data_IF_432504334525
#
_entry.id   IF_432504334525
#
_cell.length_a   1.000
_cell.length_b   1.000
_cell.length_c   1.000
_cell.angle_alpha   90.00
_cell.angle_beta   90.00
_cell.angle_gamma   90.00
#
_symmetry.space_group_name_H-M   'P 1'
#
loop_
_entity.id
_entity.type
_entity.pdbx_description
1 polymer ?
#
# COMPACT_ATOMS: atom_id res chain seq x y z
N UNK A 1 13.34 61.26 -42.32
CA UNK A 1 13.35 60.75 -41.68
C UNK A 1 12.24 61.09 -40.87
N UNK A 2 11.11 60.05 -41.47
CA UNK A 2 10.07 60.22 -40.60
C UNK A 2 8.81 59.28 -40.83
N UNK A 3 9.46 57.89 -41.36
CA UNK A 3 8.88 56.95 -41.97
C UNK A 3 8.92 55.55 -40.69
N UNK A 4 10.00 55.88 -40.40
CA UNK A 4 10.24 54.84 -39.23
C UNK A 4 10.10 54.84 -37.71
N UNK A 5 9.25 56.01 -37.74
CA UNK A 5 8.62 56.44 -36.34
C UNK A 5 7.00 55.42 -36.22
N UNK A 6 6.61 55.20 -37.69
CA UNK A 6 5.10 54.82 -37.45
C UNK A 6 5.32 53.37 -37.53
N UNK A 7 6.35 52.38 -38.03
CA UNK A 7 6.50 51.07 -37.98
C UNK A 7 6.52 50.50 -36.35
N UNK A 8 7.72 51.39 -35.74
CA UNK A 8 7.48 51.25 -34.58
C UNK A 8 6.00 51.25 -33.64
N UNK A 9 5.71 51.81 -33.68
CA UNK A 9 4.02 52.02 -32.86
C UNK A 9 3.20 51.10 -33.49
N UNK A 10 3.37 50.67 -34.61
CA UNK A 10 2.52 49.05 -34.93
C UNK A 10 2.53 47.86 -33.97
N UNK A 11 4.08 47.37 -34.28
CA UNK A 11 4.24 46.36 -33.68
C UNK A 11 4.06 46.56 -32.03
N UNK A 12 4.13 47.80 -31.50
CA UNK A 12 3.90 47.54 -29.68
C UNK A 12 2.25 47.44 -29.68
N UNK A 13 1.40 47.63 -30.66
CA UNK A 13 -0.16 47.85 -30.40
C UNK A 13 -0.33 46.46 -30.58
N UNK A 14 0.27 45.27 -31.05
CA UNK A 14 -0.61 43.84 -30.68
C UNK A 14 -0.17 42.90 -29.74
N UNK A 15 -0.04 43.23 -28.76
CA UNK A 15 0.29 43.07 -27.29
C UNK A 15 -1.47 42.63 -26.88
N UNK A 16 -2.17 42.43 -27.96
CA UNK A 16 -3.43 42.25 -28.00
C UNK A 16 -3.65 40.91 -26.97
N UNK A 17 -3.98 41.16 -25.27
CA UNK A 17 -3.84 40.45 -23.94
C UNK A 17 -4.63 39.05 -24.35
N UNK A 18 -3.53 38.10 -25.18
CA UNK A 18 -4.28 36.42 -25.22
C UNK A 18 -4.52 36.82 -23.35
N UNK A 19 -5.97 35.83 -23.03
CA UNK A 19 -5.89 35.87 -21.77
C UNK A 19 -5.51 34.49 -21.55
N UNK A 20 -4.37 34.85 -20.90
CA UNK A 20 -3.73 33.27 -20.01
C UNK A 20 -4.85 32.87 -19.53
N UNK A 21 -5.32 31.87 -20.53
CA UNK A 21 -6.04 30.92 -19.31
C UNK A 21 -5.31 29.73 -18.96
N UNK A 22 -4.42 30.42 -17.80
CA UNK A 22 -3.79 29.52 -16.75
C UNK A 22 -5.14 28.41 -16.08
N UNK A 23 -5.00 27.18 -17.09
CA UNK A 23 -5.86 26.03 -16.89
C UNK A 23 -5.68 25.96 -15.20
N UNK A 24 -6.16 26.44 -14.41
CA UNK A 24 -6.12 26.04 -13.06
C UNK A 24 -6.88 25.25 -12.99
N UNK A 25 -6.12 23.87 -13.20
CA UNK A 25 -6.50 22.61 -13.12
C UNK A 25 -6.62 22.76 -11.79
N UNK A 26 -8.01 22.51 -11.31
CA UNK A 26 -8.79 22.18 -9.84
C UNK A 26 -7.40 21.74 -8.96
N UNK A 27 -6.78 21.63 -8.53
CA UNK A 27 -5.59 21.69 -7.31
C UNK A 27 -6.77 20.79 -6.52
N UNK A 28 -6.87 19.48 -6.82
CA UNK A 28 -7.99 18.42 -6.52
C UNK A 28 -7.12 18.24 -4.68
N UNK A 29 -7.69 18.71 -3.78
CA UNK A 29 -7.46 18.41 -2.59
C UNK A 29 -7.46 17.44 -2.20
N UNK A 30 -6.36 16.49 -2.35
CA UNK A 30 -6.38 15.00 -2.37
C UNK A 30 -6.18 14.32 -0.49
N UNK A 31 -7.19 14.35 -0.37
CA UNK A 31 -7.33 13.77 1.18
C UNK A 31 -6.16 12.62 1.31
N UNK A 32 -5.16 13.46 2.83
CA UNK A 32 -4.24 12.47 2.75
C UNK A 32 -4.67 11.81 3.95
N UNK A 33 -5.19 10.48 3.80
CA UNK A 33 -4.87 9.86 4.95
C UNK A 33 -3.75 9.71 5.40
N UNK A 34 -4.02 9.53 6.64
CA UNK A 34 -2.96 9.58 7.68
C UNK A 34 -2.43 8.12 8.22
N UNK A 35 -1.13 8.08 8.73
CA UNK A 35 -0.67 7.06 9.73
C UNK A 35 -1.70 6.80 10.29
N UNK A 36 -1.95 7.80 11.10
CA UNK A 36 -3.35 7.62 12.34
C UNK A 36 -4.36 7.07 11.92
N UNK A 37 -4.82 7.07 10.51
CA UNK A 37 -6.21 6.63 9.99
C UNK A 37 -5.77 5.49 9.75
N UNK A 38 -4.29 4.89 9.29
CA UNK A 38 -4.17 3.18 9.09
C UNK A 38 -4.49 2.60 9.53
N UNK A 39 -3.60 2.84 11.30
CA UNK A 39 -3.86 2.46 12.48
C UNK A 39 -5.07 2.46 13.20
N UNK A 40 -6.54 2.55 12.63
CA UNK A 40 -7.87 2.34 13.05
C UNK A 40 -7.86 1.13 12.12
N UNK A 41 -7.44 0.45 11.47
CA UNK A 41 -7.73 -0.99 10.63
C UNK A 41 -6.86 -2.06 11.38
N UNK A 42 -7.43 -3.13 11.27
CA UNK A 42 -6.17 -3.96 11.53
C UNK A 42 -5.85 -4.54 10.55
N UNK A 43 -4.41 -4.48 10.28
CA UNK A 43 -3.74 -5.00 9.44
C UNK A 43 -3.01 -6.43 9.45
N UNK A 44 -2.14 -7.06 9.10
CA UNK A 44 -0.96 -7.83 8.92
C UNK A 44 0.15 -8.32 7.72
N UNK A 45 1.04 -8.91 8.21
CA UNK A 45 1.43 -9.30 7.39
C UNK A 45 1.70 -10.94 7.82
N UNK A 46 3.02 -11.90 6.80
CA UNK A 46 2.84 -13.01 6.68
C UNK A 46 4.67 -13.26 6.98
N UNK A 47 4.58 -14.51 8.08
CA UNK A 47 5.98 -14.49 8.38
C UNK A 47 6.44 -15.97 8.24
N UNK A 48 7.24 -16.12 7.57
CA UNK A 48 7.78 -17.57 6.45
C UNK A 48 9.07 -18.13 7.30
N UNK A 49 8.48 -19.11 8.14
CA UNK A 49 10.25 -19.75 8.90
C UNK A 49 10.72 -18.81 9.85
N UNK A 50 9.80 -17.98 10.74
CA UNK A 50 10.59 -17.29 11.74
C UNK A 50 11.19 -15.70 10.58
N UNK A 51 10.98 -15.55 9.45
CA UNK A 51 11.35 -14.34 8.95
C UNK A 51 10.17 -13.11 8.31
N UNK A 52 10.47 -12.07 8.64
CA UNK A 52 9.19 -11.75 8.26
C UNK A 52 9.17 -11.21 6.25
N UNK A 53 8.02 -11.05 5.72
CA UNK A 53 8.35 -11.26 4.49
C UNK A 53 7.21 -9.89 3.96
N UNK A 54 7.51 -9.47 2.61
CA UNK A 54 6.60 -8.24 2.01
C UNK A 54 5.23 -8.73 1.91
N UNK A 55 4.71 -9.72 2.24
CA UNK A 55 3.69 -10.48 1.92
C UNK A 55 2.66 -9.66 3.29
N UNK A 56 1.81 -8.80 2.67
CA UNK A 56 0.52 -7.91 3.19
C UNK A 56 -0.55 -8.72 3.81
N UNK A 57 -1.82 -9.14 4.23
CA UNK A 57 -2.74 -9.54 5.02
C UNK A 57 -3.74 -8.85 4.75
N UNK A 58 -4.89 -8.86 3.84
CA UNK A 58 -6.06 -8.65 3.78
C UNK A 58 -7.04 -8.72 4.63
N UNK A 59 -6.24 -8.79 6.13
CA UNK A 59 -7.51 -9.40 7.05
C UNK A 59 -9.04 -9.42 7.18
N UNK A 60 -9.86 -10.25 7.27
CA UNK A 60 -11.37 -10.52 6.95
C UNK A 60 -11.71 -10.40 8.62
N UNK A 61 -11.18 -11.17 9.26
CA UNK A 61 -11.50 -11.25 10.93
C UNK A 61 -10.65 -11.77 11.77
N UNK A 62 -10.48 -12.34 12.72
CA UNK A 62 -10.28 -13.08 13.70
C UNK A 62 -9.53 -14.04 13.68
N UNK A 63 -9.97 -14.88 12.34
CA UNK A 63 -9.28 -16.10 12.20
C UNK A 63 -9.38 -16.75 10.37
N UNK A 64 -9.23 -15.09 9.63
CA UNK A 64 -8.94 -15.72 8.46
C UNK A 64 -8.75 -14.29 7.71
N UNK A 65 -7.44 -14.56 7.05
CA UNK A 65 -7.18 -13.38 5.85
C UNK A 65 -6.89 -13.59 4.28
N UNK A 66 -6.83 -12.95 3.15
CA UNK A 66 -6.58 -13.18 1.68
C UNK A 66 -5.18 -12.94 1.86
N UNK A 67 -4.26 -12.95 1.22
CA UNK A 67 -2.77 -13.03 0.29
C UNK A 67 -2.93 -13.27 -0.91
N UNK A 68 -1.89 -12.60 -1.55
CA UNK A 68 -1.31 -13.39 -2.77
C UNK A 68 -0.97 -14.53 -2.91
N UNK A 69 -1.15 -15.31 -3.83
CA UNK A 69 -0.68 -17.34 -3.91
C UNK A 69 0.90 -16.81 -4.05
N UNK A 70 0.99 -16.03 -4.76
CA UNK A 70 2.66 -15.98 -4.71
C UNK A 70 3.31 -15.80 -3.68
N UNK A 71 2.64 -15.85 -2.86
CA UNK A 71 3.65 -15.79 -1.07
C UNK A 71 3.86 -16.60 -0.94
N UNK A 72 3.29 -17.64 -1.33
CA UNK A 72 2.99 -19.19 -0.90
C UNK A 72 4.58 -19.69 -1.78
N UNK A 73 5.01 -20.69 -0.58
CA UNK A 73 6.00 -21.78 -2.08
C UNK A 73 5.06 -23.06 -2.25
N UNK A 74 5.47 -23.58 -3.37
CA UNK A 74 4.72 -24.58 -4.22
C UNK A 74 5.58 -25.96 -4.47
N UNK A 75 5.06 -27.33 -3.93
CA UNK A 75 6.01 -28.30 -4.10
C UNK A 75 5.40 -29.19 -5.13
N UNK A 76 5.34 -29.42 -6.39
CA UNK A 76 4.26 -30.08 -7.10
C UNK A 76 3.03 -29.63 -7.37
N UNK A 77 2.91 -28.75 -7.63
CA UNK A 77 1.80 -27.89 -7.69
C UNK A 77 0.75 -27.79 -6.64
N UNK A 78 0.96 -27.84 -5.44
CA UNK A 78 0.70 -27.93 -4.22
C UNK A 78 1.10 -26.87 -2.94
N UNK A 79 0.90 -26.19 -2.13
CA UNK A 79 1.42 -25.18 -1.26
C UNK A 79 2.65 -25.83 0.20
N UNK A 80 3.65 -26.05 -0.25
CA UNK A 80 4.14 -26.41 0.74
C UNK A 80 4.41 -26.62 2.26
N UNK A 81 3.07 -27.29 3.06
CA UNK A 81 3.01 -27.01 4.09
C UNK A 81 4.04 -27.68 5.28
N UNK A 82 4.75 -28.16 4.74
CA UNK A 82 5.78 -28.49 5.91
C UNK A 82 7.03 -26.68 6.32
N UNK A 83 6.85 -25.97 5.48
CA UNK A 83 7.27 -24.33 5.73
C UNK A 83 6.02 -23.99 6.55
N UNK A 84 6.87 -23.46 7.87
CA UNK A 84 5.74 -22.71 9.17
C UNK A 84 5.91 -21.24 8.39
N UNK A 85 4.07 -21.17 8.13
CA UNK A 85 3.58 -20.03 8.01
C UNK A 85 2.79 -19.25 9.44
N UNK A 86 2.98 -17.94 9.32
CA UNK A 86 2.32 -17.25 10.54
C UNK A 86 1.54 -15.50 10.24
N UNK A 87 0.64 -15.82 10.65
CA UNK A 87 -0.08 -14.31 10.32
C UNK A 87 0.10 -13.61 11.69
N UNK A 88 1.05 -12.15 11.41
CA UNK A 88 1.49 -11.64 12.45
C UNK A 88 -0.38 -10.18 12.25
N UNK A 89 -1.14 -10.27 13.14
CA UNK A 89 -2.10 -9.24 13.41
C UNK A 89 -1.64 -7.92 14.14
N UNK A 90 -1.71 -6.88 13.29
CA UNK A 90 -1.47 -5.74 14.30
C UNK A 90 -2.80 -5.04 15.48
N UNK A 91 -2.19 -4.18 16.26
CA UNK A 91 -3.03 -3.52 17.23
C UNK A 91 -4.51 -2.98 16.17
N UNK A 92 -4.19 -2.76 15.30
CA UNK A 92 -5.57 -1.79 14.95
C UNK A 92 -6.66 -0.78 15.94
N UNK A 93 -7.77 -1.47 15.52
CA UNK A 93 -8.81 -0.30 16.65
C UNK A 93 -8.86 -0.78 17.66
N UNK A 94 -8.49 -2.12 18.28
CA UNK A 94 -8.31 -3.02 19.35
C UNK A 94 -7.28 -2.64 20.33
N UNK A 95 -6.17 -2.18 19.78
CA UNK A 95 -5.17 -2.03 20.53
C UNK A 95 -4.07 -3.47 20.42
N UNK A 96 -4.69 -4.77 19.99
CA UNK A 96 -4.36 -6.41 20.51
C UNK A 96 -3.83 -6.43 19.43
N UNK A 97 -2.41 -7.35 19.75
CA UNK A 97 -1.55 -7.89 19.09
C UNK A 97 -1.93 -9.20 18.36
N UNK A 98 -1.67 -9.64 17.46
CA UNK A 98 -1.40 -11.18 17.39
C UNK A 98 -0.64 -11.63 16.46
N UNK A 99 0.26 -13.26 16.81
CA UNK A 99 0.59 -14.00 16.29
C UNK A 99 -0.15 -15.87 16.15
N UNK A 100 -0.28 -16.04 14.92
CA UNK A 100 -1.31 -16.81 14.79
C UNK A 100 -0.65 -18.34 13.35
N UNK A 101 -0.49 -19.19 14.12
CA UNK A 101 0.36 -19.95 13.10
C UNK A 101 -1.06 -20.22 12.22
N UNK A 102 -0.49 -20.29 10.69
CA UNK A 102 -1.18 -20.95 9.77
C UNK A 102 -1.89 -22.25 9.93
N UNK A 103 -3.08 -22.55 9.76
CA UNK A 103 -3.91 -23.89 9.88
C UNK A 103 -4.34 -24.27 8.85
N UNK A 104 -4.57 -23.60 7.54
CA UNK A 104 -5.37 -23.70 6.56
C UNK A 104 -4.52 -22.82 5.14
N UNK A 105 -4.72 -23.48 4.17
CA UNK A 105 -4.12 -22.57 2.94
C UNK A 105 -5.03 -23.32 1.87
N UNK A 106 -6.06 -22.32 1.36
CA UNK A 106 -6.61 -22.06 0.11
C UNK A 106 -6.31 -21.32 -1.48
N UNK A 107 -5.65 -21.66 -2.22
CA UNK A 107 -5.43 -21.15 -3.51
C UNK A 107 -6.64 -20.71 -3.90
N UNK A 108 -6.94 -19.67 -4.91
CA UNK A 108 -7.87 -19.78 -5.69
C UNK A 108 -7.91 -20.48 -7.08
N UNK A 109 -8.91 -21.46 -7.18
CA UNK A 109 -8.95 -22.11 -8.27
C UNK A 109 -8.38 -22.05 -9.95
N UNK A 110 -8.61 -20.78 -10.05
CA UNK A 110 -8.26 -19.96 -11.17
C UNK A 110 -6.95 -19.46 -11.08
N UNK A 111 -6.28 -19.47 -9.99
CA UNK A 111 -4.78 -18.83 -10.11
C UNK A 111 -3.73 -19.12 -10.90
N UNK A 112 -3.19 -18.06 -11.87
CA UNK A 112 -2.24 -18.54 -13.00
C UNK A 112 -0.99 -17.72 -12.55
N UNK A 113 0.00 -18.78 -12.37
CA UNK A 113 1.18 -18.11 -11.67
C UNK A 113 1.90 -17.61 -12.90
N UNK A 114 1.72 -17.98 -14.26
CA UNK A 114 2.39 -16.92 -15.44
C UNK A 114 2.12 -15.48 -15.43
N UNK A 115 0.42 -15.69 -15.58
CA UNK A 115 -0.11 -14.96 -15.92
C UNK A 115 -0.13 -13.66 -14.64
N UNK A 116 -0.15 -14.04 -13.18
CA UNK A 116 -0.75 -13.34 -12.34
C UNK A 116 -2.12 -13.14 -12.19
N UNK A 117 -3.04 -13.86 -12.73
CA UNK A 117 -4.64 -13.68 -13.18
C UNK A 117 -5.15 -14.44 -11.84
N UNK A 118 -5.79 -13.90 -11.06
CA UNK A 118 -6.55 -14.27 -9.66
C UNK A 118 -5.31 -14.91 -8.63
N UNK A 119 -4.34 -14.12 -8.35
CA UNK A 119 -3.03 -14.17 -7.85
C UNK A 119 -4.02 -13.86 -5.98
N UNK A 120 -4.49 -15.05 -5.62
CA UNK A 120 -4.87 -14.98 -4.29
C UNK A 120 -5.04 -16.05 -3.52
N UNK A 121 -4.76 -16.44 -2.25
CA UNK A 121 -5.65 -17.12 -1.36
C UNK A 121 -5.95 -16.84 -0.06
N UNK A 122 -6.72 -17.91 0.16
CA UNK A 122 -6.88 -17.82 1.41
C UNK A 122 -6.33 -18.58 2.80
N UNK A 123 -6.04 -17.68 3.84
CA UNK A 123 -5.37 -18.69 5.02
C UNK A 123 -6.29 -18.28 5.87
N UNK A 124 -6.70 -19.43 7.03
CA UNK A 124 -7.26 -19.79 8.13
C UNK A 124 -6.25 -19.88 9.29
N UNK A 125 -6.22 -19.22 10.35
CA UNK A 125 -5.24 -19.03 11.82
C UNK A 125 -6.56 -18.80 12.86
N UNK A 126 -5.75 -19.63 14.02
CA UNK A 126 -7.21 -19.22 14.88
C UNK A 126 -8.41 -19.42 15.07
N UNK A 127 -8.65 -20.34 14.41
CA UNK A 127 -10.09 -21.17 14.27
C UNK A 127 -10.78 -21.44 15.92
N UNK A 128 -9.94 -21.54 16.91
CA UNK A 128 -10.51 -22.31 18.27
C UNK A 128 -10.89 -20.77 18.58
N UNK A 129 -10.56 -19.50 18.32
CA UNK A 129 -11.06 -17.95 19.34
C UNK A 129 -12.33 -17.87 19.34
N UNK A 130 -12.77 -17.21 20.55
CA UNK A 130 -13.77 -17.18 21.39
C UNK A 130 -13.97 -15.84 20.97
N UNK A 131 -13.01 -15.00 20.41
CA UNK A 131 -13.43 -13.79 20.37
C UNK A 131 -13.54 -13.27 18.83
N UNK A 132 -14.60 -12.61 18.74
CA UNK A 132 -15.21 -12.13 17.48
C UNK A 132 -14.79 -11.21 17.15
N UNK A 133 -13.91 -10.77 16.53
CA UNK A 133 -14.27 -9.43 15.51
C UNK A 133 -13.60 -9.13 13.94
N UNK A 134 -13.91 -8.18 13.15
CA UNK A 134 -14.14 -8.19 11.70
C UNK A 134 -13.52 -7.06 10.96
N UNK A 135 -12.83 -7.07 9.27
CA UNK A 135 -13.24 -5.93 9.18
C UNK A 135 -13.73 -5.51 8.04
N UNK A 136 -13.95 -4.46 7.62
CA UNK A 136 -14.55 -4.00 6.63
C UNK A 136 -14.01 -3.54 5.32
N UNK A 137 -14.07 -4.33 4.55
CA UNK A 137 -13.14 -4.33 2.91
C UNK A 137 -14.23 -3.64 2.13
N UNK A 138 -13.77 -2.72 1.72
CA UNK A 138 -14.33 -1.78 0.41
C UNK A 138 -14.17 -2.42 -1.15
N UNK A 139 -16.12 -1.99 -1.14
CA UNK A 139 -16.43 -2.86 -2.54
C UNK A 139 -16.89 -1.02 -3.33
N UNK A 140 -17.09 -1.58 -4.60
CA UNK A 140 -16.98 -0.26 -5.74
C UNK A 140 -16.03 0.88 -5.72
N UNK A 141 -15.03 0.30 -6.37
CA UNK A 141 -13.81 1.49 -6.91
C UNK A 141 -14.01 2.79 -7.62
N UNK A 142 -15.23 2.91 -8.19
CA UNK A 142 -16.01 3.85 -8.85
C UNK A 142 -16.23 4.85 -7.67
N UNK A 143 -16.43 4.51 -5.88
CA UNK A 143 -17.14 5.19 -5.40
C UNK A 143 -15.90 5.73 -4.18
N UNK A 144 -14.73 5.51 -4.60
CA UNK A 144 -13.91 5.74 -3.83
C UNK A 144 -13.02 7.05 -4.15
N UNK A 145 -12.98 7.34 -2.65
CA UNK A 145 -12.28 8.94 -3.21
C UNK A 145 -11.16 8.97 -3.71
N UNK A 146 -10.32 8.03 -3.37
CA UNK A 146 -9.03 7.92 -3.60
C UNK A 146 -8.18 5.97 -2.71
N UNK A 147 -6.90 6.19 -3.66
CA UNK A 147 -5.92 5.41 -2.80
C UNK A 147 -5.22 5.34 -2.44
N UNK A 148 -4.95 4.78 -1.14
CA UNK A 148 -3.32 4.87 -0.03
C UNK A 148 -2.80 3.91 0.08
N UNK A 149 -1.89 3.46 -0.32
CA UNK A 149 -0.75 2.38 0.05
C UNK A 149 -0.28 2.28 1.38
N UNK A 150 0.11 1.03 1.69
CA UNK A 150 0.51 0.90 2.99
C UNK A 150 1.30 -0.10 3.18
N UNK A 151 2.91 0.39 3.93
CA UNK A 151 3.60 -0.76 3.99
C UNK A 151 3.96 -0.75 5.73
N UNK A 152 3.26 -2.33 5.99
CA UNK A 152 2.97 -2.25 7.67
C UNK A 152 4.58 -3.56 7.62
N UNK A 153 5.24 -3.46 9.08
CA UNK A 153 6.43 -4.07 9.29
C UNK A 153 6.67 -3.68 10.47
N UNK A 154 7.38 -5.16 11.32
CA UNK A 154 7.88 -5.77 12.49
C UNK A 154 9.22 -4.79 12.47
N UNK A 155 9.58 -3.80 13.16
CA UNK A 155 10.60 -3.29 13.82
C UNK A 155 11.52 -4.29 14.91
N UNK A 156 10.48 -5.42 15.49
CA UNK A 156 11.11 -6.73 16.10
C UNK A 156 10.22 -7.83 15.90
N UNK A 157 10.84 -8.66 15.31
CA UNK A 157 9.76 -10.17 15.42
C UNK A 157 9.25 -10.89 16.12
N UNK A 158 10.07 -10.75 17.46
CA UNK A 158 10.35 -11.96 18.74
C UNK A 158 9.63 -11.12 19.37
N UNK A 159 9.53 -9.27 19.43
CA UNK A 159 8.53 -8.86 20.39
C UNK A 159 7.52 -8.65 19.57
N UNK A 160 6.95 -8.76 18.18
CA UNK A 160 5.80 -8.44 18.06
C UNK A 160 5.92 -6.79 18.04
N UNK A 161 6.87 -6.17 17.69
CA UNK A 161 6.39 -4.65 18.02
C UNK A 161 7.28 -4.45 16.18
N UNK A 162 5.28 -3.26 16.06
CA UNK A 162 5.15 -2.12 14.81
C UNK A 162 5.99 -1.56 14.31
N UNK A 163 6.21 -1.12 13.77
CA UNK A 163 6.81 0.48 13.17
C UNK A 163 5.82 0.93 12.76
N UNK A 164 5.51 2.50 12.54
CA UNK A 164 5.00 3.75 11.92
C UNK A 164 4.68 2.84 10.52
N UNK A 165 3.69 2.57 10.24
CA UNK A 165 3.68 2.45 9.00
C UNK A 165 3.81 3.48 8.22
N UNK A 166 4.20 3.12 6.73
CA UNK A 166 4.74 4.33 5.71
C UNK A 166 3.52 4.19 4.47
N UNK A 167 2.93 5.28 4.31
CA UNK A 167 1.54 5.65 3.89
C UNK A 167 1.61 6.41 2.09
N UNK A 168 1.37 6.06 1.48
CA UNK A 168 1.52 6.45 0.21
C UNK A 168 0.17 6.81 -0.62
N UNK A 169 0.08 8.36 -0.89
CA UNK A 169 -1.50 8.19 -1.69
C UNK A 169 -1.28 8.55 -2.87
N UNK A 170 -1.90 7.99 -3.64
CA UNK A 170 -1.80 8.58 -5.13
C UNK A 170 -3.29 8.55 -5.99
N UNK A 171 -3.56 9.44 -6.72
CA UNK A 171 -4.71 10.10 -7.43
C UNK A 171 -5.19 9.09 -8.05
N UNK A 172 -6.55 9.22 -8.53
CA UNK A 172 -7.08 8.03 -9.29
C UNK A 172 -6.52 8.07 -11.18
N UNK A 173 -5.88 6.77 -11.38
CA UNK A 173 -5.67 6.40 -13.17
C UNK A 173 -4.05 6.74 -12.80
N UNK A 174 -3.27 6.25 -13.50
CA UNK A 174 -2.11 6.28 -14.45
C UNK A 174 -2.23 4.90 -15.68
N UNK A 175 -2.44 6.03 -16.39
CA UNK A 175 -2.35 5.31 -17.93
C UNK A 175 -1.29 4.13 -18.03
N UNK A 176 -0.19 4.55 -17.75
CA UNK A 176 1.05 3.28 -18.18
C UNK A 176 0.63 2.20 -17.38
N UNK A 177 -0.35 1.68 -16.46
CA UNK A 177 -0.76 1.01 -16.24
C UNK A 177 -1.28 0.05 -16.79
N UNK A 178 -2.14 0.48 -17.66
CA UNK A 178 -2.87 -0.30 -18.81
C UNK A 178 -2.23 -1.10 -19.70
N UNK A 179 -0.87 0.08 -19.97
CA UNK A 179 0.18 -0.26 -21.31
C UNK A 179 0.69 -1.36 -20.67
N UNK A 180 1.07 -1.40 -19.67
CA UNK A 180 2.82 -2.52 -19.04
C UNK A 180 1.94 -3.88 -18.67
N UNK A 181 0.86 -4.12 -18.33
CA UNK A 181 0.41 -5.47 -17.83
C UNK A 181 -1.05 -5.90 -18.61
N UNK A 182 -0.27 -7.10 -19.31
CA UNK A 182 -1.49 -7.38 -20.14
C UNK A 182 -3.02 -7.85 -19.43
N UNK A 183 -2.45 -8.71 -18.27
CA UNK A 183 -3.60 -9.14 -17.33
C UNK A 183 -4.10 -7.89 -16.43
N UNK A 184 -3.63 -6.88 -16.27
CA UNK A 184 -4.52 -5.52 -15.63
C UNK A 184 -5.57 -5.00 -17.21
N UNK A 185 -4.84 -4.97 -18.10
CA UNK A 185 -5.57 -4.00 -19.08
C UNK A 185 -6.72 -4.77 -19.65
N UNK A 186 -6.68 -6.39 -19.23
CA UNK A 186 -8.06 -7.21 -19.60
C UNK A 186 -8.96 -7.20 -18.22
N UNK A 187 -8.16 -6.30 -17.31
CA UNK A 187 -8.98 -7.01 -15.98
C UNK A 187 -8.88 -5.55 -14.95
N UNK A 188 -9.08 -4.22 -15.82
CA UNK A 188 -8.14 -3.18 -14.85
C UNK A 188 -9.83 -2.68 -13.55
N UNK A 189 -10.34 -3.18 -13.77
CA UNK A 189 -11.44 -3.35 -12.03
C UNK A 189 -11.13 -4.02 -11.23
N UNK A 190 -10.47 -4.98 -11.42
CA UNK A 190 -9.99 -5.97 -10.25
C UNK A 190 -8.87 -5.94 -9.72
N UNK A 191 -7.74 -4.76 -10.55
CA UNK A 191 -6.81 -4.00 -9.61
C UNK A 191 -7.06 -2.84 -9.50
N UNK A 192 -6.01 -2.51 -8.08
CA UNK A 192 -5.46 -0.84 -8.45
C UNK A 192 -4.26 -0.81 -8.90
N UNK A 193 -3.44 0.25 -8.82
CA UNK A 193 -1.64 0.34 -9.94
C UNK A 193 -1.51 1.58 -9.50
N UNK A 194 -0.21 1.59 -8.99
CA UNK A 194 0.59 2.41 -8.63
C UNK A 194 2.11 2.63 -8.86
N UNK A 195 3.18 3.63 -9.17
CA UNK A 195 4.29 3.52 -9.35
C UNK A 195 4.89 3.56 -8.03
N UNK A 196 4.01 4.26 -6.59
CA UNK A 196 4.81 4.27 -5.11
C UNK A 196 5.62 3.46 -5.07
N UNK A 197 6.45 3.59 -4.38
CA UNK A 197 7.38 2.22 -3.94
C UNK A 197 7.88 2.81 -2.44
N UNK A 198 8.38 2.41 -1.54
CA UNK A 198 8.60 2.07 -0.73
C UNK A 198 10.44 1.51 -0.07
N UNK A 199 11.01 1.98 1.47
CA UNK A 199 12.20 1.59 1.51
C UNK A 199 11.83 0.53 1.83
N UNK A 200 12.56 -0.59 1.64
CA UNK A 200 12.61 -1.75 2.55
C UNK A 200 13.01 -2.23 3.88
N UNK A 201 12.39 -2.81 5.08
CA UNK A 201 12.98 -2.27 5.78
C UNK A 201 13.94 -2.73 6.56
N UNK A 202 15.04 -1.49 6.98
CA UNK A 202 16.51 -2.19 7.09
C UNK A 202 17.19 -2.83 7.59
N UNK A 203 16.82 -3.58 8.30
CA UNK A 203 17.66 -5.04 9.16
C UNK A 203 17.35 -6.23 8.10
N UNK A 204 16.13 -6.27 7.44
CA UNK A 204 15.91 -7.42 6.32
C UNK A 204 17.12 -7.46 5.54
N UNK A 205 17.62 -6.62 4.86
CA UNK A 205 18.00 -6.32 3.58
C UNK A 205 19.50 -6.01 3.47
N UNK A 206 20.12 -5.34 4.14
CA UNK A 206 21.25 -4.29 4.45
C UNK A 206 21.40 -3.49 2.74
N UNK A 207 20.22 -3.28 1.83
CA UNK A 207 20.50 -2.24 0.84
C UNK A 207 19.02 -1.32 1.06
N UNK A 208 19.39 -0.27 0.16
CA UNK A 208 18.68 0.63 0.08
C UNK A 208 17.91 0.61 -1.03
N UNK A 209 16.81 -0.77 -1.08
CA UNK A 209 16.24 -1.01 -1.71
C UNK A 209 14.47 -0.95 -1.69
N UNK A 210 13.88 -0.22 -2.94
CA UNK A 210 12.63 0.22 -2.71
C UNK A 210 12.06 -0.67 -3.40
N UNK A 211 10.56 -1.47 -2.57
CA UNK A 211 9.99 -2.51 -2.99
C UNK A 211 8.24 -1.29 -2.91
N UNK A 212 7.41 -2.39 -3.87
CA UNK A 212 6.09 -2.33 -3.54
C UNK A 212 5.74 -2.12 -2.38
N UNK A 213 4.46 -1.45 -1.94
CA UNK A 213 3.61 -1.31 -0.92
C UNK A 213 2.94 -2.70 -1.11
N UNK A 214 2.49 -2.96 0.57
CA UNK A 214 1.91 -4.21 0.51
C UNK A 214 1.01 -4.45 0.61
N UNK A 215 0.02 -3.33 0.81
CA UNK A 215 -1.57 -3.37 0.84
C UNK A 215 -2.32 -2.08 0.31
N UNK A 216 -3.19 -1.88 -0.02
CA UNK A 216 -3.86 -0.67 -0.92
C UNK A 216 -5.29 -0.38 -0.02
N UNK A 217 -5.53 0.62 0.70
CA UNK A 217 -6.89 1.33 1.32
C UNK A 217 -7.76 1.97 0.41
N UNK A 218 -8.65 1.71 0.44
CA UNK A 218 -9.95 3.01 0.08
C UNK A 218 -9.99 3.97 0.45
N UNK A 219 -10.11 5.21 0.17
CA UNK A 219 -10.61 6.25 1.57
C UNK A 219 -12.06 6.68 0.82
N UNK A 220 -12.87 7.29 2.06
CA UNK A 220 -14.06 7.83 1.46
C UNK A 220 -14.26 9.01 2.50
N UNK A 221 -15.05 10.00 2.18
CA UNK A 221 -14.98 11.15 2.46
C UNK A 221 -13.92 11.82 3.41
N UNK A 222 -13.06 11.61 2.73
CA UNK A 222 -11.75 11.87 3.14
C UNK A 222 -10.58 11.53 4.33
N UNK A 223 -11.61 10.87 4.75
CA UNK A 223 -10.92 10.30 6.63
C UNK A 223 -11.61 9.11 6.92
N UNK A 224 -11.80 8.16 6.32
CA UNK A 224 -12.41 7.13 6.50
C UNK A 224 -11.82 5.78 5.53
N UNK A 225 -11.09 5.14 6.19
CA UNK A 225 -10.09 4.17 5.08
C UNK A 225 -10.39 2.67 5.28
N UNK A 226 -10.74 1.72 4.31
CA UNK A 226 -11.11 0.68 4.61
C UNK A 226 -10.55 -0.21 3.61
N UNK A 227 -10.12 -1.42 4.17
CA UNK A 227 -9.13 -2.92 3.33
C UNK A 227 -9.56 -2.87 1.93
N UNK A 228 -8.80 -2.25 0.54
CA UNK A 228 -9.44 -2.10 -0.41
C UNK A 228 -8.43 -3.66 -1.46
N UNK A 229 -7.25 -3.90 -0.96
CA UNK A 229 -6.28 -4.84 -1.61
C UNK A 229 -5.54 -5.09 -1.32
N UNK A 230 -4.25 -5.99 -1.79
CA UNK A 230 -2.85 -6.51 -1.46
C UNK A 230 -2.40 -6.57 -2.57
N UNK A 231 -0.80 -6.36 -2.54
CA UNK A 231 0.18 -6.40 -3.17
C UNK A 231 0.21 -7.78 -4.28
N UNK A 232 -0.01 -7.78 -5.38
CA UNK A 232 0.06 -9.03 -6.54
C UNK A 232 1.11 -9.31 -6.70
N UNK A 233 1.45 -8.52 -8.04
CA UNK A 233 2.79 -8.46 -9.01
C UNK A 233 3.35 -6.95 -9.13
N UNK A 234 4.86 -6.94 -9.68
CA UNK A 234 5.19 -5.92 -10.54
C UNK A 234 5.92 -6.06 -11.76
N UNK A 235 5.49 -4.97 -12.74
CA UNK A 235 6.10 -4.85 -13.64
C UNK A 235 7.20 -3.90 -13.87
N UNK A 236 8.15 -4.48 -14.67
CA UNK A 236 9.62 -3.72 -15.06
C UNK A 236 9.79 -3.46 -16.30
N UNK A 237 9.49 -2.53 -16.88
CA UNK A 237 9.98 -1.99 -18.08
C UNK A 237 11.77 -2.44 -18.51
N UNK A 238 12.07 -3.00 -19.00
CA UNK A 238 13.21 -3.00 -19.37
C UNK A 238 13.85 -3.74 -18.87
N UNK A 239 13.61 -4.52 -17.61
CA UNK A 239 14.34 -4.93 -16.52
C UNK A 239 14.06 -6.28 -16.00
N UNK A 240 14.99 -6.82 -15.12
CA UNK A 240 14.63 -7.73 -14.21
C UNK A 240 15.24 -7.87 -12.83
N UNK A 241 15.38 -6.27 -12.30
CA UNK A 241 16.27 -5.73 -11.15
C UNK A 241 15.36 -4.68 -10.53
N UNK A 242 14.55 -5.10 -9.30
CA UNK A 242 13.73 -4.51 -8.43
C UNK A 242 13.92 -3.41 -8.15
N UNK A 243 15.64 -3.33 -7.58
CA UNK A 243 16.11 -2.29 -6.81
C UNK A 243 16.84 -1.37 -7.70
N UNK A 244 17.50 -1.78 -9.24
CA UNK A 244 17.78 -0.93 -9.99
C UNK A 244 16.97 -0.03 -11.14
N UNK A 245 15.52 -0.75 -11.45
CA UNK A 245 14.81 0.08 -12.48
C UNK A 245 13.69 1.47 -12.14
N UNK A 246 13.85 2.22 -12.56
CA UNK A 246 13.26 3.66 -12.45
C UNK A 246 11.50 3.24 -13.07
N UNK A 247 11.33 2.63 -14.16
CA UNK A 247 10.30 2.71 -14.01
C UNK A 247 9.53 1.04 -14.24
N UNK A 248 8.89 1.38 -12.88
CA UNK A 248 8.30 0.16 -12.62
C UNK A 248 6.59 0.31 -12.05
N UNK A 249 5.33 -0.87 -12.29
CA UNK A 249 4.34 -0.29 -11.87
C UNK A 249 3.97 -1.77 -11.08
N UNK A 250 3.46 -1.56 -9.99
CA UNK A 250 3.02 -2.44 -9.09
C UNK A 250 1.50 -2.43 -8.76
N UNK A 251 0.59 -3.58 -9.60
CA UNK A 251 -0.48 -3.78 -9.12
C UNK A 251 -1.04 -4.74 -7.90
N UNK A 252 -2.43 -4.41 -7.69
CA UNK A 252 -2.96 -4.88 -6.51
C UNK A 252 -3.96 -5.42 -6.75
N UNK A 253 -3.98 -6.69 -6.07
CA UNK A 253 -5.48 -7.18 -6.35
C UNK A 253 -6.61 -7.21 -5.70
N UNK A 254 -7.49 -6.56 -6.33
CA UNK A 254 -9.04 -6.07 -5.53
C UNK A 254 -9.68 -6.91 -4.43
N UNK A 255 -9.85 -6.64 -3.14
CA UNK A 255 -10.51 -7.95 -2.57
C UNK A 255 -11.87 -8.01 -2.67
N UNK A 256 -12.70 -7.01 -3.21
CA UNK A 256 -14.29 -7.06 -3.68
C UNK A 256 -14.70 -7.65 -4.73
N UNK A 257 -13.41 -8.51 -5.42
CA UNK A 257 -13.85 -9.53 -6.34
C UNK A 257 -13.87 -11.12 -5.99
N UNK A 258 -13.06 -10.75 -4.86
CA UNK A 258 -12.75 -11.94 -4.08
C UNK A 258 -13.72 -12.64 -2.67
N UNK A 259 -14.81 -11.84 -2.29
CA UNK A 259 -15.77 -11.87 -1.50
C UNK A 259 -16.44 -12.93 -0.91
N UNK A 260 -17.06 -13.17 -2.59
CA UNK A 260 -18.25 -14.37 -2.73
C UNK A 260 -17.00 -16.14 -2.49
N UNK A 261 -15.57 -16.08 -3.01
CA UNK A 261 -14.82 -17.17 -2.98
C UNK A 261 -14.40 -17.25 -1.32
N UNK A 262 -14.19 -16.23 -0.42
CA UNK A 262 -13.86 -16.16 1.00
C UNK A 262 -14.72 -16.47 1.52
N UNK A 263 -16.16 -16.45 1.55
CA UNK A 263 -17.36 -16.82 1.94
C UNK A 263 -17.64 -18.50 1.56
N UNK A 264 -17.35 -18.70 0.38
CA UNK A 264 -17.40 -20.17 -0.05
C UNK A 264 -16.74 -21.17 0.48
N UNK A 265 -15.39 -20.24 0.73
CA UNK A 265 -14.03 -21.30 1.66
C UNK A 265 -14.65 -21.20 3.16
N UNK A 266 -14.85 -20.16 3.69
CA UNK A 266 -15.16 -20.24 5.48
C UNK A 266 -16.15 -20.54 5.81
N UNK A 267 -17.19 -20.39 5.03
CA UNK A 267 -18.51 -20.94 4.94
C UNK A 267 -19.43 -19.24 6.46
N UNK A 268 -19.38 -18.62 5.93
CA UNK A 268 -19.75 -17.53 6.87
C UNK A 268 -19.43 -16.15 6.36
N UNK A 269 -20.39 -15.42 6.68
CA UNK A 269 -20.57 -13.98 6.00
C UNK A 269 -19.05 -13.08 6.41
N UNK A 270 -18.12 -12.57 5.27
CA UNK A 270 -17.31 -11.76 5.07
C UNK A 270 -17.72 -10.34 4.72
N UNK A 271 -17.47 -9.33 5.77
CA UNK A 271 -17.78 -7.78 5.98
C UNK A 271 -17.47 -6.96 4.52
N UNK A 272 -18.34 -6.24 4.33
CA UNK A 272 -17.57 -4.96 3.46
C UNK A 272 -18.68 -3.75 3.94
N UNK A 273 -18.13 -2.42 2.96
CA UNK A 273 -18.26 -1.40 2.66
C UNK A 273 -17.93 -0.85 1.68
N UNK A 274 -19.88 -0.07 1.44
CA UNK A 274 -19.70 0.32 0.31
C UNK A 274 -20.53 2.01 0.55
N UNK A 275 -20.42 3.30 0.18
CA UNK A 275 -20.65 4.21 0.19
C UNK A 275 -22.66 4.31 -0.40
N UNK A 276 -22.62 3.78 -1.24
CA UNK A 276 -24.05 3.87 -2.00
C UNK A 276 -25.40 2.97 -1.50
N UNK A 277 -24.56 2.18 -0.50
CA UNK A 277 -25.25 0.59 0.34
C UNK A 277 -25.74 -0.16 -1.03
N UNK A 278 -25.33 0.35 -2.90
CA UNK A 278 -26.47 -0.37 -3.62
C UNK A 278 -25.12 -1.27 -4.33
N UNK A 279 -23.82 -0.80 -4.55
CA UNK A 279 -23.01 -1.36 -5.16
C UNK A 279 -22.50 -2.83 -4.11
N UNK A 280 -22.65 -3.98 -4.64
CA UNK A 280 -22.16 -5.40 -3.65
C UNK A 280 -21.46 -5.62 -4.47
N UNK A 281 -20.30 -6.42 -3.63
CA UNK A 281 -19.25 -7.54 -4.02
C UNK A 281 -19.37 -8.20 -5.55
N UNK A 282 -18.60 -8.75 -6.03
CA UNK A 282 -18.62 -10.08 -6.68
C UNK A 282 -19.30 -10.95 -6.17
N UNK A 283 -20.23 -11.87 -6.75
CA UNK A 283 -21.00 -12.57 -6.41
C UNK A 283 -20.35 -14.41 -6.99
N UNK A 284 -19.68 -14.56 -7.83
CA UNK A 284 -19.68 -15.79 -8.27
C UNK A 284 -18.04 -16.47 -7.27
N UNK A 285 -18.34 -17.52 -6.34
CA UNK A 285 -16.83 -17.76 -5.83
C UNK A 285 -15.58 -18.17 -6.50
N UNK A 286 -16.09 -18.80 -7.83
CA UNK A 286 -15.31 -18.80 -8.81
C UNK A 286 -14.94 -17.86 -9.92
N UNK A 287 -14.88 -16.86 -9.18
CA UNK A 287 -14.85 -15.60 -10.19
C UNK A 287 -13.23 -15.80 -10.93
N UNK A 288 -13.17 -15.64 -12.10
CA UNK A 288 -12.34 -15.69 -13.27
C UNK A 288 -11.99 -14.43 -13.52
N UNK A 289 -10.53 -14.03 -13.88
CA UNK A 289 -10.06 -13.18 -14.54
C UNK A 289 -10.13 -13.23 -15.85
N UNK A 290 -10.30 -12.55 -16.65
CA UNK A 290 -10.43 -12.41 -18.32
C UNK A 290 -9.34 -12.66 -18.67
N UNK A 291 -8.66 -13.93 -18.97
CA UNK A 291 -7.13 -14.07 -19.53
C UNK A 291 -6.71 -12.99 -20.65
N UNK A 292 -5.57 -12.36 -20.30
CA UNK A 292 -4.91 -11.55 -21.17
C UNK A 292 -4.63 -11.89 -22.49
N UNK A 293 -4.71 -10.87 -23.66
CA UNK A 293 -4.51 -11.58 -25.03
C UNK A 293 -2.87 -11.80 -25.03
N UNK A 294 -2.18 -12.69 -25.76
CA UNK A 294 -1.03 -13.67 -25.98
C UNK A 294 -0.14 -12.39 -26.60
N UNK A 295 -0.43 -10.93 -26.56
CA UNK A 295 0.49 -9.87 -27.07
C UNK A 295 1.97 -9.67 -26.45
N UNK A 296 2.63 -10.29 -25.87
CA UNK A 296 3.57 -10.29 -24.93
C UNK A 296 4.55 -8.65 -25.13
N UNK A 297 4.49 -7.94 -24.34
CA UNK A 297 5.65 -6.44 -24.09
C UNK A 297 6.31 -7.09 -23.83
N UNK A 298 7.53 -6.97 -24.17
CA UNK A 298 8.60 -7.49 -23.09
C UNK A 298 8.74 -6.91 -21.96
N UNK A 299 8.02 -7.63 -20.97
CA UNK A 299 7.94 -7.37 -19.59
C UNK A 299 8.25 -8.28 -18.79
N UNK A 300 8.88 -7.66 -17.56
CA UNK A 300 9.15 -8.98 -16.30
C UNK A 300 7.85 -8.81 -15.64
N UNK A 301 7.15 -9.72 -14.88
CA UNK A 301 6.52 -9.79 -13.97
C UNK A 301 7.07 -10.30 -12.63
N UNK A 302 7.32 -9.60 -11.60
CA UNK A 302 8.09 -10.03 -10.31
C UNK A 302 6.76 -9.97 -9.37
N UNK A 303 6.37 -11.38 -8.13
CA UNK A 303 5.92 -11.13 -7.31
C UNK A 303 5.92 -12.20 -6.12
N UNK A 304 5.01 -11.96 -4.88
CA UNK A 304 5.45 -12.77 -3.99
C UNK A 304 6.21 -12.17 -3.04
N UNK A 305 7.23 -12.71 -2.04
CA UNK A 305 8.00 -11.97 -1.24
C UNK A 305 9.58 -11.21 -1.77
N UNK A 306 9.08 -9.81 -1.76
CA UNK A 306 9.97 -8.69 -2.23
C UNK A 306 11.40 -8.45 -1.29
N UNK A 307 11.10 -8.65 0.15
CA UNK A 307 12.55 -8.91 1.13
C UNK A 307 13.53 -10.09 0.21
N UNK A 308 14.60 -9.38 -0.46
CA UNK A 308 15.73 -10.36 -0.66
C UNK A 308 15.59 -11.61 0.27
N UNK A 309 15.53 -12.79 -0.72
CA UNK A 309 16.29 -14.09 -0.13
C UNK A 309 18.05 -13.39 -0.09
N UNK A 310 18.30 -13.37 1.46
CA UNK A 310 19.58 -13.04 1.89
C UNK A 310 20.30 -14.32 1.09
N UNK A 311 21.24 -13.76 -0.31
CA UNK A 311 22.13 -14.92 -0.95
C UNK A 311 22.54 -15.88 -0.25
N UNK A 312 21.70 -17.41 0.10
CA UNK A 312 22.07 -18.24 1.00
C UNK A 312 23.37 -18.18 0.31
N UNK A 313 24.21 -18.02 2.01
CA UNK A 313 25.93 -17.56 1.78
C UNK A 313 25.85 -19.63 1.74
N UNK A 314 26.44 -19.84 0.10
CA UNK A 314 26.40 -21.31 -0.19
C UNK A 314 27.44 -21.90 1.10
N UNK A 315 26.32 -22.62 2.17
CA UNK A 315 26.85 -23.29 3.22
C UNK A 315 28.14 -23.71 2.95
N UNK A 316 29.40 -23.58 3.25
CA UNK A 316 30.51 -24.48 3.29
C UNK A 316 30.39 -26.04 3.21
N UNK A 317 29.94 -26.84 1.99
CA UNK A 317 30.10 -27.89 1.95
C UNK A 317 31.60 -28.17 2.01
N UNK A 318 31.55 -29.30 3.74
CA UNK A 318 32.55 -29.51 4.57
C UNK A 318 33.31 -30.25 3.81
N UNK A 319 34.47 -29.41 2.68
CA UNK A 319 35.48 -30.02 2.14
C UNK A 319 36.43 -30.57 2.94
N UNK A 320 36.33 -32.06 3.10
CA UNK A 320 36.64 -32.72 3.72
C UNK A 320 38.40 -32.40 3.37
N UNK A 321 39.16 -32.57 4.20
CA UNK A 321 40.72 -32.40 4.71
C UNK A 321 41.13 -33.06 3.56
N UNK A 322 41.82 -32.80 2.59
CA UNK A 322 43.12 -33.12 1.60
C UNK A 322 44.51 -32.52 1.96
N UNK A 323 45.16 -32.56 3.18
CA UNK A 323 46.02 -32.08 3.62
C UNK A 323 47.33 -32.32 2.35
N UNK A 324 47.62 -31.02 1.65
CA UNK A 324 48.91 -31.84 0.87
C UNK A 324 49.50 -30.28 1.19
N UNK A 325 50.67 -30.60 2.01
CA UNK A 325 51.76 -29.43 1.55
C UNK A 325 53.07 -29.07 0.54
N UNK A 326 53.62 -28.36 0.01
CA UNK A 326 54.75 -27.78 -0.06
C UNK A 326 54.82 -26.44 0.20
N UNK A 327 55.39 -25.78 0.90
CA UNK A 327 56.80 -25.55 1.03
C UNK A 327 57.02 -24.87 -0.58
N UNK A 328 57.69 -23.60 -0.88
CA UNK A 328 58.46 -22.89 0.29
C UNK A 328 58.61 -21.44 -0.96
N UNK A 329 59.01 -20.58 0.58
CA UNK A 329 59.63 -18.85 -0.48
C UNK A 329 59.58 -17.85 -1.33
N UNK A 330 60.37 -16.81 -0.66
CA UNK A 330 59.66 -15.19 -1.11
C UNK A 330 60.42 -14.68 -1.95
N UNK A 331 59.69 -13.26 -2.53
CA UNK A 331 60.62 -12.31 -3.13
C UNK A 331 59.85 -11.14 -3.36
N UNK A 332 61.12 -10.08 -2.43
CA UNK A 332 61.40 -8.72 -2.44
C UNK A 332 60.72 -7.84 -4.15
N UNK A 333 60.20 -6.20 -2.80
CA UNK A 333 59.81 -5.33 -3.23
C UNK A 333 61.08 -4.23 -4.01
N UNK A 334 61.11 -3.66 -4.41
CA UNK A 334 61.09 -1.95 -4.72
C UNK A 334 60.98 -1.22 -6.18
N UNK A 335 60.92 0.45 -5.47
CA UNK A 335 60.48 1.23 -4.99
C UNK A 335 59.47 2.37 -5.91
N UNK A 336 59.00 3.57 -5.06
CA UNK A 336 59.02 5.19 -5.62
C UNK A 336 59.06 5.59 -7.14
N UNK A 337 57.91 7.19 -6.70
CA UNK A 337 58.08 8.58 -7.46
C UNK A 337 57.07 9.08 -7.18
N UNK A 338 57.21 10.42 -6.10
CA UNK A 338 57.89 11.50 -6.85
C UNK A 338 56.73 12.95 -7.05
N UNK A 339 56.26 13.49 -6.38
CA UNK A 339 56.12 15.23 -6.61
C UNK A 339 55.45 15.54 -7.49
N UNK A 340 53.99 16.00 -6.85
CA UNK A 340 54.32 18.26 -7.63
C UNK A 340 53.68 18.64 -6.45
N UNK A 341 54.25 19.48 -6.31
CA UNK A 341 53.32 20.50 -5.23
C UNK A 341 53.20 21.94 -6.60
N UNK A 342 52.00 22.18 -6.93
CA UNK A 342 51.54 23.90 -7.43
C UNK A 342 51.30 25.07 -6.79
N UNK A 343 51.97 25.54 -6.37
CA UNK A 343 51.61 27.40 -5.60
C UNK A 343 51.32 28.31 -7.19
N UNK A 344 49.81 28.37 -6.95
CA UNK A 344 49.78 29.37 -8.22
C UNK A 344 49.29 30.48 -7.75
N UNK A 345 50.23 31.53 -7.55
CA UNK A 345 50.09 33.34 -7.09
C UNK A 345 48.85 33.70 -7.97
N UNK A 346 48.15 34.36 -7.11
CA UNK A 346 47.10 35.17 -7.86
C UNK A 346 47.43 36.49 -8.49
N UNK A 347 47.64 37.12 -9.64
CA UNK A 347 47.66 38.13 -10.43
C UNK A 347 47.10 38.96 -9.80
N UNK A 348 47.44 40.18 -9.49
CA UNK A 348 47.18 41.39 -9.49
C UNK A 348 45.86 42.20 -10.03
N UNK A 349 45.11 41.62 -11.03
CA UNK A 349 44.19 41.64 -11.84
C UNK A 349 42.81 40.71 -11.58
N UNK A 350 43.13 40.12 -10.97
CA UNK A 350 42.25 39.27 -10.54
C UNK A 350 41.25 39.38 -9.39
N UNK A 351 41.85 40.90 -8.19
CA UNK A 351 41.58 41.15 -7.40
C UNK A 351 40.11 42.26 -7.62
N UNK A 352 40.43 43.27 -8.75
CA UNK A 352 39.17 43.98 -9.05
C UNK A 352 38.05 43.23 -9.57
N UNK A 353 38.08 42.35 -10.12
CA UNK A 353 37.24 41.59 -10.58
C UNK A 353 35.96 41.18 -9.59
N UNK A 354 36.66 40.53 -8.98
CA UNK A 354 36.43 40.10 -7.43
C UNK A 354 35.23 40.72 -6.26
N UNK A 355 35.94 42.34 -6.30
CA UNK A 355 35.31 43.32 -5.76
C UNK A 355 34.12 43.92 -6.39
N UNK A 356 34.33 44.21 -7.63
CA UNK A 356 32.96 44.76 -8.87
C UNK A 356 31.74 43.02 -7.98
N UNK A 357 32.05 41.81 -8.02
CA UNK A 357 30.67 40.42 -8.49
C UNK A 357 30.78 40.63 -7.03
N UNK A 358 31.25 41.03 -5.57
CA UNK A 358 30.41 40.81 -4.11
C UNK A 358 29.60 41.79 -4.18
N UNK A 359 29.69 43.37 -4.80
CA UNK A 359 28.29 44.21 -4.47
C UNK A 359 26.91 44.07 -5.18
N UNK A 360 27.57 43.37 -6.57
CA UNK A 360 26.18 42.87 -7.01
C UNK A 360 25.46 41.73 -6.49
N UNK A 361 26.35 40.60 -5.92
CA UNK A 361 26.01 39.59 -5.56
C UNK A 361 25.02 39.24 -4.20
N UNK A 362 25.66 40.62 -3.48
CA UNK A 362 25.27 41.15 -2.28
C UNK A 362 23.67 42.15 -2.08
N UNK A 363 23.18 42.42 -2.98
CA UNK A 363 22.81 43.00 -3.09
C UNK A 363 21.66 42.24 -4.07
N UNK A 364 21.91 41.15 -4.93
CA UNK A 364 21.21 39.99 -5.04
C UNK A 364 20.43 39.40 -3.87
N UNK A 365 21.27 39.03 -3.09
CA UNK A 365 21.25 38.38 -1.70
C UNK A 365 20.08 38.69 -1.19
N UNK A 366 20.01 40.26 -0.75
CA UNK A 366 18.93 41.59 0.13
C UNK A 366 17.67 41.13 -0.58
N UNK A 367 18.07 41.16 -1.85
CA UNK A 367 16.53 41.23 -2.44
C UNK A 367 15.60 39.68 -1.98
N UNK A 368 16.50 38.83 -2.55
CA UNK A 368 16.23 37.66 -2.46
C UNK A 368 15.54 37.29 -0.50
N UNK A 369 16.41 37.58 -0.10
CA UNK A 369 16.45 37.53 1.14
C UNK A 369 14.91 38.34 1.45
N UNK A 370 14.40 39.42 1.64
CA UNK A 370 13.68 40.44 1.39
C UNK A 370 12.27 39.68 0.96
N UNK A 371 12.26 38.89 -0.44
CA UNK A 371 11.20 38.40 -1.20
C UNK A 371 10.84 36.94 -0.16
N UNK A 372 11.93 36.12 0.44
CA UNK A 372 11.64 35.11 1.07
C UNK A 372 11.17 35.46 2.93
N UNK A 373 11.06 36.29 3.16
CA UNK A 373 10.61 36.93 4.34
C UNK A 373 9.07 37.57 4.50
N UNK A 374 8.63 38.21 2.88
CA UNK A 374 8.03 38.80 2.55
C UNK A 374 7.00 37.27 2.51
N UNK A 375 7.34 36.45 1.43
CA UNK A 375 6.38 35.08 1.57
C UNK A 375 6.52 34.56 2.36
N UNK A 376 7.56 34.07 3.86
CA UNK A 376 6.64 33.93 4.82
C UNK A 376 6.26 34.62 5.85
N UNK A 377 6.30 35.85 5.97
CA UNK A 377 5.04 36.37 6.74
C UNK A 377 3.61 36.33 5.92
N UNK A 378 3.63 36.35 4.48
CA UNK A 378 2.37 35.83 3.93
C UNK A 378 1.74 34.48 3.99
N UNK A 379 2.23 33.52 4.72
CA UNK A 379 2.22 31.84 4.84
C UNK A 379 2.08 31.75 6.41
N UNK A 380 2.31 32.58 7.39
CA UNK A 380 1.75 32.34 8.56
C UNK A 380 0.85 33.64 8.74
N UNK A 381 0.22 34.45 8.11
CA UNK A 381 -1.58 35.13 8.44
C UNK A 381 -2.29 33.91 7.24
N UNK A 382 -1.80 32.62 6.99
CA UNK A 382 -2.88 31.87 6.29
C UNK A 382 -2.88 30.58 6.66
N UNK A 383 -2.64 30.29 8.50
CA UNK A 383 -2.53 29.01 9.09
C UNK A 383 -3.47 29.32 10.23
N UNK A 384 -3.55 30.66 10.34
CA UNK A 384 -4.36 30.85 11.69
C UNK A 384 -6.23 30.30 11.48
N UNK A 385 -6.40 29.27 11.80
CA UNK A 385 -7.50 28.38 11.73
C UNK A 385 -8.34 28.80 12.83
N UNK A 386 -9.46 29.59 12.59
CA UNK A 386 -9.98 29.75 13.66
C UNK A 386 -10.55 29.15 15.06
N UNK A 387 -10.77 28.02 14.35
CA UNK A 387 -11.44 27.24 15.11
C UNK A 387 -10.69 25.74 16.02
N UNK A 388 -9.39 26.58 15.38
CA UNK A 388 -7.92 25.96 17.19
C UNK A 388 -7.81 26.85 17.60
N UNK A 389 -8.66 28.06 18.21
CA UNK A 389 -8.33 28.72 18.91
C UNK A 389 -9.57 28.40 20.37
N UNK A 390 -10.78 27.72 19.49
CA UNK A 390 -11.60 27.39 20.79
C UNK A 390 -11.41 26.23 21.72
N UNK A 391 -10.29 25.11 21.01
CA UNK A 391 -10.30 24.01 21.56
C UNK A 391 -8.72 24.63 22.83
N UNK A 392 -8.29 25.20 22.76
CA UNK A 392 -6.94 26.01 23.52
C UNK A 392 -8.11 26.81 24.67
N UNK A 393 -9.05 27.44 24.10
CA UNK A 393 -9.48 27.84 25.38
C UNK A 393 -10.23 26.97 25.98
N UNK A 394 -11.01 26.07 25.54
CA UNK A 394 -11.60 24.82 26.45
C UNK A 394 -10.86 24.16 27.20
N UNK A 395 -9.02 24.04 27.06
CA UNK A 395 -8.68 23.13 27.47
C UNK A 395 -7.68 23.93 28.92
N UNK A 396 -7.84 25.41 28.54
CA UNK A 396 -7.67 26.52 30.14
C UNK A 396 -8.86 26.47 30.81
N UNK A 397 -9.77 26.49 30.20
CA UNK A 397 -11.35 26.61 31.24
C UNK A 397 -11.52 25.31 32.08
N UNK A 398 -10.78 24.31 31.48
CA UNK A 398 -10.90 22.86 32.71
C UNK A 398 -9.62 23.44 33.51
N UNK A 399 -8.47 23.57 33.11
CA UNK A 399 -7.69 24.12 34.19
C UNK A 399 -7.39 24.96 35.08
N UNK A 400 -8.69 25.87 35.32
CA UNK A 400 -8.53 26.56 36.51
C UNK A 400 -10.17 26.28 36.92
N UNK A 401 -10.68 25.18 37.26
CA UNK A 401 -11.85 24.99 38.04
C UNK A 401 -12.60 24.49 38.56
N UNK A 402 -11.99 23.71 39.75
CA UNK A 402 -12.73 23.17 40.57
C UNK A 402 -11.98 22.97 42.07
N UNK A 403 -12.13 23.94 43.48
CA UNK A 403 -12.01 23.33 44.37
C UNK A 403 -12.87 23.23 45.30
N UNK A 404 -12.80 22.33 46.02
CA UNK A 404 -13.31 21.85 47.52
C UNK A 404 -15.33 21.32 47.33
N UNK A 405 -15.39 19.84 47.59
CA UNK A 405 -15.36 19.97 49.15
C UNK A 405 -14.94 18.16 49.75
N UNK A 406 -14.84 18.00 50.77
CA UNK A 406 -14.37 16.80 51.06
C UNK A 406 -15.89 15.44 52.12
N UNK A 407 -16.01 14.72 51.95
CA UNK A 407 -16.74 13.54 52.50
C UNK A 407 -16.82 12.18 52.50
N UNK A 408 -16.17 11.41 53.75
CA UNK A 408 -16.88 10.31 53.80
C UNK A 408 -15.97 8.64 53.09
N UNK A 409 -15.66 8.13 54.23
CA UNK A 409 -14.88 6.99 53.94
C UNK A 409 -15.68 5.94 53.66
N UNK A 410 -14.75 4.72 53.35
CA UNK A 410 -15.76 3.55 52.98
C UNK A 410 -14.95 2.66 52.04
N UNK A 411 -14.07 1.97 52.98
CA UNK A 411 -13.74 0.43 53.08
C UNK A 411 -12.56 0.08 51.26
N UNK A 412 -11.60 -0.54 51.45
CA UNK A 412 -10.90 -1.36 50.73
C UNK A 412 -11.87 -2.91 50.38
N UNK A 413 -11.55 -2.81 48.77
CA UNK A 413 -12.21 -4.19 48.30
C UNK A 413 -11.26 -4.26 46.61
N UNK A 414 -10.08 -5.15 46.94
CA UNK A 414 -9.60 -5.78 45.83
C UNK A 414 -10.14 -5.90 45.05
N UNK A 415 -10.29 -5.32 43.90
CA UNK A 415 -10.56 -6.84 42.50
C UNK A 415 -10.17 -5.77 41.04
N UNK A 416 -9.27 -6.39 40.52
CA UNK A 416 -9.06 -6.23 39.31
C UNK A 416 -9.78 -6.59 38.27
N UNK A 417 -10.27 -4.63 37.85
CA UNK A 417 -10.99 -5.50 36.90
C UNK A 417 -11.12 -4.87 35.34
N UNK A 418 -10.40 -5.48 34.66
CA UNK A 418 -10.16 -5.26 33.41
C UNK A 418 -10.77 -3.95 32.42
N UNK A 419 -10.40 -3.02 32.47
CA UNK A 419 -11.66 -1.77 31.93
C UNK A 419 -11.44 -2.23 30.64
N UNK A 420 -12.42 -2.89 30.09
CA UNK A 420 -12.94 -2.53 28.62
C UNK A 420 -12.59 -1.45 27.94
N UNK A 421 -12.38 -0.68 27.77
CA UNK A 421 -12.24 0.27 26.85
C UNK A 421 -13.12 0.38 25.53
N UNK A 422 -14.08 0.84 25.53
CA UNK A 422 -15.26 0.84 24.67
C UNK A 422 -14.46 2.20 24.05
N UNK A 423 -14.13 2.36 22.86
CA UNK A 423 -13.90 3.31 21.73
C UNK A 423 -15.32 3.24 21.18
N UNK A 424 -16.03 4.32 21.41
CA UNK A 424 -16.93 4.19 21.13
C UNK A 424 -17.16 4.98 19.65
N UNK A 425 -17.45 3.81 18.44
CA UNK A 425 -17.71 3.78 17.45
C UNK A 425 -19.06 4.51 17.05
N UNK A 426 -19.75 5.32 16.72
CA UNK A 426 -21.29 5.55 16.45
C UNK A 426 -21.16 3.93 16.54
N UNK A 427 -22.76 3.60 17.35
CA UNK A 427 -23.27 2.34 16.45
C UNK A 427 -24.15 2.18 15.38
N UNK A 428 -23.88 1.55 14.61
CA UNK A 428 -24.62 1.03 12.94
C UNK A 428 -25.68 2.02 13.18
N UNK A 429 -26.15 2.81 12.26
CA UNK A 429 -27.77 2.77 12.13
C UNK A 429 -28.77 1.46 12.09
N UNK A 430 -29.59 1.63 13.22
CA UNK A 430 -30.18 0.49 13.33
C UNK A 430 -31.05 0.21 12.27
N UNK A 431 -30.94 -1.18 11.91
CA UNK A 431 -32.19 -1.25 10.79
C UNK A 431 -33.16 -1.99 11.66
N UNK A 432 -34.77 -1.19 10.93
CA UNK A 432 -35.62 -1.74 11.34
C UNK A 432 -35.88 -3.19 12.11
N UNK A 433 -36.12 -3.53 13.27
CA UNK A 433 -36.52 -4.88 13.24
C UNK A 433 -37.83 -5.06 12.74
N UNK A 434 -37.90 -5.80 11.94
CA UNK A 434 -39.47 -6.91 11.62
C UNK A 434 -39.93 -6.69 10.25
N UNK A 435 -38.97 -6.58 9.50
CA UNK A 435 -40.13 -6.98 8.06
C UNK A 435 -40.42 -8.78 8.28
N UNK A 436 -41.28 -8.93 8.39
CA UNK A 436 -41.66 -10.80 8.29
C UNK A 436 -41.09 -11.17 6.86
N UNK A 437 -40.28 -12.40 6.86
CA UNK A 437 -39.87 -12.72 5.24
C UNK A 437 -41.59 -14.01 4.63
N UNK A 438 -42.32 -13.38 3.82
CA UNK A 438 -42.90 -14.07 3.11
C UNK A 438 -42.11 -15.49 3.08
N UNK A 439 -42.13 -16.77 3.46
CA UNK A 439 -41.83 -18.01 2.74
C UNK A 439 -42.82 -17.94 1.13
N UNK A 440 -41.78 -17.88 0.57
CA UNK A 440 -43.08 -18.57 -0.87
C UNK A 440 -42.08 -19.90 -0.90
N UNK A 441 -42.71 -21.27 -0.70
CA UNK A 441 -42.89 -22.20 -1.02
C UNK A 441 -42.77 -22.61 -2.49
N UNK A 442 -41.95 -22.44 -3.60
CA UNK A 442 -42.40 -23.32 -4.84
C UNK A 442 -42.11 -24.37 -4.93
N UNK A 443 -43.58 -24.80 -4.73
CA UNK A 443 -43.91 -26.47 -5.21
C UNK A 443 -42.72 -26.70 -6.40
N UNK A 444 -42.27 -27.72 -5.82
CA UNK A 444 -41.67 -28.01 -7.54
C UNK A 444 -42.26 -29.29 -8.33
N UNK A 445 -43.01 -28.92 -9.18
CA UNK A 445 -43.71 -29.31 -10.32
C UNK A 445 -42.26 -30.67 -11.00
N UNK A 446 -43.15 -32.18 -10.56
CA UNK A 446 -42.55 -33.19 -11.11
C UNK A 446 -43.10 -33.13 -12.89
N UNK A 447 -42.10 -33.47 -13.96
CA UNK A 447 -43.09 -34.11 -15.53
C UNK A 447 -42.54 -35.37 -15.38
N UNK A 448 -43.71 -36.15 -14.98
CA UNK A 448 -43.58 -37.43 -15.86
C UNK A 448 -45.00 -37.56 -16.53
N UNK A 449 -44.26 -37.75 -17.97
CA UNK A 449 -45.17 -38.71 -18.91
C UNK A 449 -44.86 -38.30 -20.43
N UNK A 450 -44.06 -39.68 -21.26
CA UNK A 450 -44.82 -40.05 -22.48
C UNK A 450 -45.48 -39.22 -23.56
N UNK A 451 -44.04 -38.88 -24.35
CA UNK A 451 -44.65 -39.46 -25.68
C UNK A 451 -43.81 -40.25 -26.69
N UNK A 452 -44.41 -41.17 -27.16
CA UNK A 452 -44.03 -42.02 -28.22
C UNK A 452 -44.01 -41.74 -29.66
N UNK A 453 -43.45 -42.94 -30.27
CA UNK A 453 -43.50 -42.49 -31.84
C UNK A 453 -42.42 -41.35 -32.44
N UNK A 454 -41.75 -41.50 -33.39
CA UNK A 454 -42.21 -42.95 -34.82
C UNK A 454 -40.46 -42.72 -35.66
N UNK A 455 -40.18 -43.72 -35.41
CA UNK A 455 -39.13 -43.97 -37.05
C UNK A 455 -39.50 -43.56 -38.73
N UNK A 456 -38.92 -42.86 -38.94
CA UNK A 456 -38.47 -43.52 -40.29
C UNK A 456 -36.84 -44.19 -40.83
N UNK A 457 -36.66 -45.39 -41.16
CA UNK A 457 -35.21 -45.74 -42.20
C UNK A 457 -35.60 -45.13 -43.34
N UNK A 458 -34.77 -44.42 -43.87
CA UNK A 458 -33.61 -45.17 -44.85
C UNK A 458 -33.23 -44.21 -45.67
N UNK A 459 -31.79 -45.00 -46.09
CA UNK A 459 -30.47 -44.53 -47.43
C UNK A 459 -30.42 -43.64 -47.80
N UNK A 460 -28.96 -43.04 -48.21
CA UNK A 460 -28.43 -43.56 -49.20
C UNK A 460 -26.76 -43.31 -48.98
#
# INVERSE_FOLDING_TARGET
>A
MAVFGLLLLLVLSAAVAAPSAASVLPRQLQSRASASDIFKVKGGLLVKNGKQTSCGLGILDNMAALISADCLDFVNGKVDLSLHYEAFVDAGYDGATGRYMVQNITVHPSYDSKTKANNIALIEYNRGSKVLWYNYNAVGPGNWDGYVYVQRYLSDIDGMAWATPKVYSQGSGDLACLQLSTVYKGNSKGFACSSGLVPAPSSSLGTSCNVPYQMVYATFSGTYVYQAGFFSHVVLEDGKDLCKYSRQRSYFTLISDYLAFANSVLDRTVYYYNKDNTTKPQSDPEYAMTKPSTTVVSVVMLSGNMYPKQPSTPSPTSALLSRTSTSTSPTSNPPSEEQQESNSGLSKRSIAIVAACSAVGSLLLAVGVFFLVRWWRGHLKRTRDPYKETAAQEILANDLGGASMPGGGGNLRSMTEIVDMAYAMPPPPAYPANEPQVLVVEEAQSPNSLVSNEYPNEKS
#
